data_IF_965260583859
#
_entry.id   IF_965260583859
#
_cell.length_a   1.000
_cell.length_b   1.000
_cell.length_c   1.000
_cell.angle_alpha   90.00
_cell.angle_beta   90.00
_cell.angle_gamma   90.00
#
_symmetry.space_group_name_H-M   'P 1'
#
loop_
_entity.id
_entity.type
_entity.pdbx_description
1 polymer ?
#
# COMPACT_ATOMS: atom_id res chain seq x y z
N UNK A 1 -1.12 -8.83 -15.64
CA UNK A 1 -1.30 -8.30 -13.84
C UNK A 1 -1.21 -6.83 -13.04
N UNK A 2 -1.86 -6.64 -12.46
CA UNK A 2 -2.71 -5.05 -11.54
C UNK A 2 -2.07 -5.32 -10.19
N UNK A 3 -1.92 -4.21 -9.81
CA UNK A 3 -1.40 -4.04 -8.59
C UNK A 3 -2.07 -3.04 -7.46
N UNK A 4 -3.07 -3.54 -6.83
CA UNK A 4 -3.97 -2.85 -5.75
C UNK A 4 -3.19 -2.63 -4.51
N UNK A 5 -3.15 -1.62 -4.25
CA UNK A 5 -2.27 -1.18 -3.19
C UNK A 5 -3.10 0.10 -2.24
N UNK A 6 -2.93 -0.37 -0.85
CA UNK A 6 -3.58 0.75 -0.02
C UNK A 6 -2.37 1.69 1.09
N UNK A 7 -3.01 2.70 1.29
CA UNK A 7 -1.87 3.44 2.12
C UNK A 7 -2.76 4.14 2.84
N UNK A 8 -1.88 4.33 4.13
CA UNK A 8 -2.55 5.59 5.33
C UNK A 8 -1.77 7.02 4.87
N UNK A 9 -2.45 7.71 5.85
CA UNK A 9 -2.67 8.83 5.33
C UNK A 9 -0.56 9.65 6.00
N UNK A 10 0.13 8.65 6.52
CA UNK A 10 1.39 8.94 6.88
C UNK A 10 2.20 8.18 5.68
N UNK A 11 1.44 7.44 4.56
CA UNK A 11 1.96 6.65 3.01
C UNK A 11 2.71 5.49 3.37
N UNK A 12 2.44 4.85 4.86
CA UNK A 12 2.80 3.20 5.51
C UNK A 12 1.50 2.50 4.18
N UNK A 13 2.85 1.23 3.97
CA UNK A 13 1.51 0.34 3.16
C UNK A 13 0.49 -0.42 3.97
N UNK A 14 -0.70 -0.43 4.20
CA UNK A 14 -1.66 -1.50 4.80
C UNK A 14 -1.50 -2.84 4.41
N UNK A 15 -2.08 -2.82 2.91
CA UNK A 15 -2.56 -3.98 2.34
C UNK A 15 -2.14 -3.98 0.87
N UNK A 16 -1.88 -5.07 0.51
CA UNK A 16 -2.18 -4.69 -1.46
C UNK A 16 -2.39 -6.01 -1.80
N UNK A 17 -2.91 -6.37 -3.18
CA UNK A 17 -3.22 -7.35 -3.73
C UNK A 17 -2.76 -7.32 -5.37
N UNK A 18 -2.34 -8.75 -5.49
CA UNK A 18 -1.77 -8.59 -7.37
C UNK A 18 -2.90 -9.14 -7.95
N UNK A 19 -3.39 -8.81 -8.86
CA UNK A 19 -4.56 -9.43 -9.83
C UNK A 19 -4.60 -9.02 -11.12
N UNK A 20 -4.88 -10.25 -11.68
CA UNK A 20 -5.15 -10.77 -13.53
C UNK A 20 -5.65 -9.54 -13.95
N UNK A 21 -6.78 -8.98 -13.60
CA UNK A 21 -7.75 -8.26 -13.91
C UNK A 21 -8.00 -6.78 -13.19
N UNK A 22 -8.36 -5.79 -14.01
CA UNK A 22 -8.33 -4.46 -13.26
C UNK A 22 -10.31 -4.47 -13.34
N UNK A 23 -10.78 -5.05 -11.92
CA UNK A 23 -12.34 -5.21 -12.18
C UNK A 23 -12.92 -4.65 -10.80
N UNK A 24 -13.95 -4.47 -10.44
CA UNK A 24 -14.76 -4.48 -9.20
C UNK A 24 -13.79 -5.36 -8.19
N UNK A 25 -14.58 -7.08 -8.50
CA UNK A 25 -13.98 -8.00 -8.01
C UNK A 25 -12.99 -7.55 -7.39
N UNK A 26 -11.84 -7.18 -7.82
CA UNK A 26 -10.40 -6.62 -7.41
C UNK A 26 -10.36 -5.69 -6.59
N UNK A 27 -10.82 -4.95 -6.74
CA UNK A 27 -11.66 -3.20 -6.04
C UNK A 27 -12.27 -3.74 -4.14
N UNK A 28 -13.33 -4.74 -4.36
CA UNK A 28 -13.46 -5.83 -3.36
C UNK A 28 -12.98 -6.47 -2.47
N UNK A 29 -12.47 -6.84 -3.00
CA UNK A 29 -11.49 -7.94 -2.49
C UNK A 29 -10.22 -7.37 -1.43
N UNK A 30 -9.75 -6.14 -2.27
CA UNK A 30 -8.72 -5.12 -1.42
C UNK A 30 -9.71 -4.81 -0.41
N UNK A 31 -10.76 -4.01 -0.78
CA UNK A 31 -10.82 -3.29 0.49
C UNK A 31 -12.16 -4.18 1.89
N UNK A 32 -12.34 -5.60 1.53
CA UNK A 32 -12.74 -6.05 2.09
C UNK A 32 -11.51 -6.78 3.33
N UNK A 33 -10.58 -7.08 2.73
CA UNK A 33 -9.76 -7.55 3.27
C UNK A 33 -8.59 -6.52 4.05
N UNK A 34 -8.55 -5.05 3.88
CA UNK A 34 -8.14 -4.36 4.44
C UNK A 34 -9.19 -3.29 5.56
N UNK A 35 -10.30 -3.72 5.70
CA UNK A 35 -11.08 -3.35 6.44
C UNK A 35 -10.92 -4.45 7.87
N UNK A 36 -11.22 -6.10 7.78
CA UNK A 36 -10.84 -6.46 7.72
C UNK A 36 -9.41 -6.77 8.60
N UNK A 37 -8.83 -6.21 8.23
CA UNK A 37 -7.37 -6.65 8.59
C UNK A 37 -7.04 -5.37 9.96
N UNK A 38 -7.59 -4.15 9.51
CA UNK A 38 -7.53 -2.59 10.36
C UNK A 38 -8.32 -2.76 11.08
N UNK A 39 -8.04 -2.50 12.36
CA UNK A 39 -8.37 -1.99 14.02
C UNK A 39 -9.38 -0.79 13.96
N UNK A 40 -9.22 -0.44 13.28
CA UNK A 40 -9.39 1.24 12.92
C UNK A 40 -10.32 1.52 11.88
N UNK A 41 -11.58 2.53 11.87
CA UNK A 41 -12.70 2.26 11.00
C UNK A 41 -11.59 3.46 10.01
N UNK A 42 -12.32 3.43 8.70
CA UNK A 42 -11.60 4.78 7.88
C UNK A 42 -12.72 5.78 8.15
N UNK A 43 -12.22 6.82 7.98
CA UNK A 43 -12.76 8.24 8.29
C UNK A 43 -13.16 8.64 6.77
N UNK A 44 -12.17 8.50 6.21
CA UNK A 44 -12.05 8.56 4.32
C UNK A 44 -11.19 7.65 3.72
N UNK A 45 -11.85 7.92 2.40
CA UNK A 45 -10.96 7.09 1.51
C UNK A 45 -10.84 7.98 0.27
N UNK A 46 -9.52 7.75 -0.27
CA UNK A 46 -9.33 8.55 -1.53
C UNK A 46 -9.11 7.62 -2.29
N UNK A 47 -9.05 7.94 -3.62
CA UNK A 47 -8.81 6.97 -4.40
C UNK A 47 -8.35 7.79 -5.67
N UNK A 48 -7.68 6.89 -6.90
CA UNK A 48 -7.79 7.49 -8.51
C UNK A 48 -9.26 7.05 -9.22
N UNK A 49 -9.78 8.26 -9.97
CA UNK A 49 -11.25 8.16 -10.27
C UNK A 49 -11.29 7.03 -11.05
N UNK A 50 -10.80 5.55 -10.75
CA UNK A 50 -11.30 4.39 -11.46
C UNK A 50 -12.50 4.02 -10.97
N UNK A 51 -13.36 3.84 -11.77
CA UNK A 51 -14.72 3.66 -11.84
C UNK A 51 -15.09 2.13 -10.95
N UNK A 52 -14.17 1.66 -11.24
CA UNK A 52 -15.07 -0.42 -10.73
C UNK A 52 -14.44 0.08 -8.93
N UNK A 53 -13.53 1.33 -8.36
CA UNK A 53 -13.57 1.58 -6.79
C UNK A 53 -14.94 2.22 -6.52
N UNK A 54 -15.68 3.04 -7.34
CA UNK A 54 -16.99 3.64 -7.16
C UNK A 54 -17.83 2.10 -6.60
N UNK A 55 -18.27 1.89 -7.74
CA UNK A 55 -19.33 0.60 -7.33
C UNK A 55 -18.46 -0.27 -6.50
N UNK A 56 -17.54 -0.67 -6.17
CA UNK A 56 -16.73 -1.70 -5.01
C UNK A 56 -17.62 -0.66 -3.04
N UNK A 57 -17.27 0.32 -3.45
CA UNK A 57 -18.05 1.22 -2.20
C UNK A 57 -19.58 1.37 -2.50
N UNK A 58 -19.91 1.19 -3.36
CA UNK A 58 -21.60 1.10 -3.35
C UNK A 58 -22.46 0.12 -2.90
N UNK A 59 -20.78 -1.31 -2.86
CA UNK A 59 -21.46 -2.56 -2.62
C UNK A 59 -20.97 -2.64 -0.72
N UNK A 60 -20.12 -2.45 -0.62
CA UNK A 60 -19.71 -2.21 0.73
C UNK A 60 -20.69 -1.03 1.76
N UNK A 61 -21.22 -0.36 1.12
CA UNK A 61 -22.00 0.84 1.56
C UNK A 61 -21.31 1.68 2.64
N UNK A 62 -19.29 2.34 1.90
CA UNK A 62 -18.80 2.72 2.34
C UNK A 62 -18.66 4.13 0.91
N UNK A 63 -19.59 4.55 0.09
CA UNK A 63 -19.55 5.39 -0.57
C UNK A 63 -19.88 6.96 -0.12
N UNK A 64 -20.23 7.21 1.23
CA UNK A 64 -19.95 8.80 1.98
C UNK A 64 -18.81 8.70 2.46
N UNK A 65 -17.78 7.61 2.80
CA UNK A 65 -16.44 7.97 2.31
C UNK A 65 -15.52 8.50 1.57
N UNK A 66 -15.96 7.99 0.59
CA UNK A 66 -15.67 8.36 -0.45
C UNK A 66 -15.03 9.74 -0.95
N UNK A 67 -13.84 10.17 -1.17
CA UNK A 67 -13.53 11.82 -1.46
C UNK A 67 -12.71 11.52 -2.78
N UNK A 68 -13.26 12.26 -3.86
CA UNK A 68 -12.23 11.97 -5.06
C UNK A 68 -10.98 13.03 -4.64
N UNK A 69 -9.61 12.04 -5.35
CA UNK A 69 -8.71 12.88 -4.73
C UNK A 69 -8.29 13.52 -5.76
N UNK A 70 -7.60 14.69 -5.38
CA UNK A 70 -7.12 15.73 -6.15
C UNK A 70 -5.71 15.39 -6.07
N UNK A 71 -4.92 15.56 -7.40
CA UNK A 71 -3.64 14.87 -7.72
C UNK A 71 -2.52 14.76 -6.33
N UNK A 72 -2.85 15.84 -5.70
CA UNK A 72 -1.63 15.92 -4.39
C UNK A 72 -2.04 14.79 -3.24
N UNK A 73 -3.49 14.66 -3.00
CA UNK A 73 -3.77 13.67 -2.73
C UNK A 73 -3.46 12.61 -2.47
N UNK A 74 -3.59 11.76 -4.23
CA UNK A 74 -2.55 10.63 -4.35
C UNK A 74 -1.36 10.43 -4.66
N UNK A 75 -0.46 11.70 -4.39
CA UNK A 75 0.43 11.25 -4.41
C UNK A 75 1.78 10.42 -3.46
N UNK A 76 0.76 10.26 -2.57
CA UNK A 76 1.40 9.39 -1.57
C UNK A 76 1.53 7.74 -2.56
N UNK A 77 0.11 7.79 -2.61
CA UNK A 77 0.47 6.19 -3.63
C UNK A 77 1.46 5.88 -4.90
N UNK A 78 1.33 7.37 -5.19
CA UNK A 78 2.18 7.14 -7.15
C UNK A 78 3.56 7.29 -6.55
N UNK A 79 3.45 8.21 -5.23
CA UNK A 79 5.52 8.12 -4.91
C UNK A 79 5.69 6.38 -4.57
N UNK A 80 4.98 5.72 -3.33
CA UNK A 80 4.92 4.68 -3.53
C UNK A 80 5.55 3.53 -4.61
N UNK A 81 4.27 3.46 -5.65
CA UNK A 81 4.49 2.71 -6.89
C UNK A 81 5.76 3.18 -7.67
N UNK A 82 6.73 4.18 -7.70
CA UNK A 82 7.81 4.35 -7.92
C UNK A 82 8.78 3.59 -7.90
N UNK A 83 8.97 2.95 -6.74
CA UNK A 83 9.94 2.84 -5.51
C UNK A 83 10.23 1.32 -6.17
N UNK A 84 8.51 0.39 -6.17
CA UNK A 84 8.13 -0.82 -6.74
C UNK A 84 8.73 -0.90 -8.20
N UNK A 85 8.71 0.17 -8.79
CA UNK A 85 9.17 0.21 -10.48
C UNK A 85 10.34 -0.04 -10.74
N UNK A 86 10.48 0.57 -9.69
CA UNK A 86 12.66 0.30 -9.78
C UNK A 86 12.95 -0.81 -9.79
N UNK A 87 12.56 -1.68 -8.38
CA UNK A 87 13.08 -2.62 -8.29
C UNK A 87 12.01 -4.20 -9.18
N UNK A 88 10.88 -3.66 -9.84
CA UNK A 88 10.36 -4.85 -10.59
C UNK A 88 11.66 -4.60 -11.68
N UNK A 89 11.61 -3.58 -12.45
CA UNK A 89 12.77 -3.62 -13.38
C UNK A 89 14.23 -4.31 -13.23
N UNK A 90 14.02 -4.06 -12.15
CA UNK A 90 16.17 -4.10 -11.71
C UNK A 90 15.47 -6.38 -11.99
N UNK A 91 14.59 -6.42 -11.59
CA UNK A 91 13.89 -8.21 -11.55
C UNK A 91 13.95 -8.71 -12.62
N UNK A 92 13.91 -8.14 -13.94
CA UNK A 92 13.30 -8.42 -15.19
C UNK A 92 11.75 -9.01 -15.12
N UNK A 93 10.95 -7.97 -14.34
CA UNK A 93 9.49 -8.70 -14.09
C UNK A 93 9.22 -9.89 -13.42
N UNK A 94 8.07 -9.76 -13.05
CA UNK A 94 7.64 -11.20 -11.90
C UNK A 94 6.99 -12.13 -12.89
N UNK A 95 7.09 -13.51 -13.16
CA UNK A 95 7.07 -14.49 -13.57
C UNK A 95 5.44 -14.99 -13.34
N UNK A 96 4.98 -14.58 -11.92
CA UNK A 96 3.69 -15.34 -11.61
C UNK A 96 3.17 -14.31 -10.78
N UNK A 97 1.57 -14.23 -10.33
CA UNK A 97 1.11 -13.58 -8.98
C UNK A 97 1.45 -13.88 -8.01
N UNK A 98 1.68 -15.09 -7.57
CA UNK A 98 2.32 -15.46 -6.46
C UNK A 98 3.45 -15.22 -5.81
N UNK A 99 4.75 -15.10 -6.87
CA UNK A 99 6.03 -14.43 -6.94
C UNK A 99 5.62 -12.91 -6.57
N UNK A 100 5.13 -12.72 -7.58
CA UNK A 100 4.47 -11.16 -7.16
C UNK A 100 3.99 -10.68 -6.10
N UNK A 101 3.17 -11.45 -5.72
CA UNK A 101 2.42 -10.34 -4.16
C UNK A 101 3.67 -10.95 -2.72
N UNK A 102 4.31 -12.08 -3.19
CA UNK A 102 4.89 -12.40 -1.82
C UNK A 102 6.20 -11.53 -1.60
N UNK A 103 7.18 -10.74 -2.83
CA UNK A 103 8.15 -9.77 -2.93
C UNK A 103 7.28 -8.55 -2.33
N UNK A 104 6.13 -8.46 -2.85
CA UNK A 104 5.36 -6.53 -2.71
C UNK A 104 5.29 -6.64 -1.38
N UNK A 105 4.99 -8.09 -0.96
CA UNK A 105 4.30 -8.28 0.93
C UNK A 105 5.73 -7.49 1.34
N UNK A 106 6.73 -8.38 1.45
CA UNK A 106 7.92 -8.54 1.71
C UNK A 106 8.59 -7.08 1.97
N UNK A 107 8.36 -6.51 0.66
CA UNK A 107 9.03 -4.87 0.62
C UNK A 107 8.08 -3.86 0.93
N UNK A 108 6.85 -4.01 1.23
CA UNK A 108 6.02 -3.84 1.61
C UNK A 108 6.13 -3.30 3.51
N UNK A 109 6.16 -4.45 4.26
CA UNK A 109 6.69 -4.72 5.43
C UNK A 109 8.47 -4.46 5.33
N UNK A 110 9.26 -4.15 5.12
CA UNK A 110 10.57 -3.37 5.08
C UNK A 110 10.54 -2.06 4.80
N UNK A 111 9.66 -1.23 3.91
CA UNK A 111 9.29 -0.37 3.99
C UNK A 111 8.71 0.37 4.54
N UNK A 112 7.98 -0.06 5.16
CA UNK A 112 7.29 0.14 6.28
C UNK A 112 7.86 0.46 8.02
N UNK A 113 8.67 -1.03 8.08
CA UNK A 113 9.69 -0.76 9.43
C UNK A 113 11.34 0.46 9.08
N UNK A 114 11.64 0.32 8.26
CA UNK A 114 12.54 1.25 8.06
C UNK A 114 13.13 2.73 7.28
N UNK A 115 11.61 2.97 6.83
CA UNK A 115 11.33 4.00 5.83
C UNK A 115 10.21 4.76 6.31
N UNK A 116 10.01 3.98 8.12
CA UNK A 116 8.30 5.16 8.27
C UNK A 116 8.75 6.38 8.24
N UNK A 117 7.77 7.33 8.05
CA UNK A 117 7.40 8.78 8.28
C UNK A 117 8.62 9.56 7.82
N UNK A 118 9.62 8.71 6.67
CA UNK A 118 10.66 9.14 6.12
C UNK A 118 10.55 10.84 5.27
N UNK A 119 9.51 10.84 4.96
CA UNK A 119 9.38 12.78 4.70
C UNK A 119 8.95 13.61 5.99
N UNK A 120 9.01 13.06 7.36
CA UNK A 120 8.66 13.81 8.77
C UNK A 120 9.01 13.65 9.53
N UNK A 121 10.17 12.56 9.28
CA UNK A 121 11.39 12.98 10.30
C UNK A 121 13.17 13.58 9.41
N UNK A 122 13.50 13.75 10.94
CA UNK A 122 14.93 14.28 10.64
C UNK A 122 16.10 13.35 9.95
N UNK A 123 17.14 13.08 9.17
CA UNK A 123 17.94 12.23 9.03
C UNK A 123 18.24 11.58 10.38
N UNK A 124 18.83 11.69 11.58
CA UNK A 124 19.23 11.89 12.46
C UNK A 124 18.30 10.65 12.89
N UNK A 125 16.72 10.90 13.64
CA UNK A 125 16.20 10.72 13.97
C UNK A 125 15.54 9.07 12.87
N UNK A 126 15.86 9.31 11.62
CA UNK A 126 15.78 8.21 11.03
C UNK A 126 16.77 6.93 10.79
N UNK A 127 17.90 7.47 11.02
CA UNK A 127 18.93 6.41 11.23
C UNK A 127 18.88 5.83 12.82
N UNK A 128 18.41 6.74 13.74
CA UNK A 128 18.40 5.59 14.99
C UNK A 128 16.69 4.28 15.13
N UNK A 129 15.92 5.21 14.26
CA UNK A 129 14.87 4.12 14.30
C UNK A 129 15.32 3.01 13.31
N UNK A 130 16.27 3.21 12.30
CA UNK A 130 16.86 1.82 11.49
C UNK A 130 17.64 1.31 12.09
N UNK A 131 18.58 1.83 12.99
CA UNK A 131 19.11 1.02 14.04
C UNK A 131 18.36 -0.09 14.72
N UNK A 132 17.42 0.77 15.32
CA UNK A 132 16.59 -0.17 16.53
C UNK A 132 16.02 -1.24 15.79
N UNK A 133 15.36 -0.53 14.79
CA UNK A 133 14.82 -1.91 14.04
C UNK A 133 15.79 -3.25 13.54
N UNK A 134 16.39 -3.12 12.64
CA UNK A 134 17.67 -3.74 12.43
C UNK A 134 18.09 -4.73 14.21
N UNK A 135 18.13 -3.81 15.06
CA UNK A 135 18.55 -4.90 16.37
C UNK A 135 17.36 -5.94 16.57
N UNK A 136 16.12 -5.23 16.48
CA UNK A 136 14.69 -5.79 16.87
C UNK A 136 15.00 -7.41 15.70
N UNK A 137 15.09 -7.22 14.62
CA UNK A 137 15.04 -8.05 13.51
C UNK A 137 16.14 -8.99 13.82
N UNK A 138 17.50 -8.71 14.09
CA UNK A 138 18.86 -9.57 14.69
C UNK A 138 18.17 -10.19 15.83
N UNK A 139 17.54 -10.10 16.84
CA UNK A 139 16.87 -10.65 17.79
C UNK A 139 15.98 -11.73 17.95
N UNK A 140 14.87 -11.49 16.54
CA UNK A 140 13.96 -12.14 16.31
C UNK A 140 14.38 -13.60 14.87
N UNK A 141 15.88 -13.19 14.84
CA UNK A 141 16.19 -14.38 14.03
C UNK A 141 16.98 -15.59 14.80
#
# INVERSE_FOLDING_TARGET
MYLWRAVDDEGEVLDLVVQRRRNMEAALRLLRRLLHNQSAEPEIITMDGLLSYGAALDQLDLRHLHRPGRLRENSRVESSHLRIRRRERQRQRFKSQVSAERFLTNHAAIDNTFNTQRHLISRPTLRRFRAEAASVWAAAA
#
